data_IF_686342570475
#
_entry.id   IF_686342570475
#
_cell.length_a   1.000
_cell.length_b   1.000
_cell.length_c   1.000
_cell.angle_alpha   90.00
_cell.angle_beta   90.00
_cell.angle_gamma   90.00
#
_symmetry.space_group_name_H-M   'P 1'
#
loop_
_entity.id
_entity.type
_entity.pdbx_description
1 polymer ?
#
# COMPACT_ATOMS: atom_id res chain seq x y z
N UNK A 1 -35.36 7.20 -11.68
CA UNK A 1 -34.42 6.33 -12.34
C UNK A 1 -33.05 7.13 -13.06
N UNK A 2 -31.72 6.97 -12.36
CA UNK A 2 -30.97 8.09 -12.69
C UNK A 2 -29.74 7.34 -13.11
N UNK A 3 -29.21 7.54 -14.24
CA UNK A 3 -27.79 6.70 -14.70
C UNK A 3 -27.11 7.41 -14.63
N UNK A 4 -26.06 6.52 -14.35
CA UNK A 4 -24.88 7.37 -13.56
C UNK A 4 -23.71 7.32 -14.87
N UNK A 5 -23.37 8.88 -14.81
CA UNK A 5 -22.41 9.10 -15.57
C UNK A 5 -20.95 8.33 -15.75
N UNK A 6 -20.99 7.38 -16.24
CA UNK A 6 -19.61 6.77 -16.66
C UNK A 6 -19.21 7.66 -17.85
N UNK A 7 -18.08 8.45 -17.63
CA UNK A 7 -16.69 8.56 -18.63
C UNK A 7 -17.31 9.86 -19.47
N UNK A 8 -18.05 10.75 -19.41
CA UNK A 8 -17.86 12.16 -20.52
C UNK A 8 -16.52 12.45 -20.97
N UNK A 9 -16.00 12.28 -22.42
CA UNK A 9 -14.48 12.47 -22.73
C UNK A 9 -14.82 14.39 -22.58
N UNK A 10 -14.31 14.76 -21.87
CA UNK A 10 -14.05 16.17 -22.17
C UNK A 10 -13.84 16.32 -23.32
N UNK A 11 -14.20 17.57 -24.41
CA UNK A 11 -13.47 18.29 -25.52
C UNK A 11 -12.29 18.44 -25.20
N UNK A 12 -11.89 18.92 -26.45
CA UNK A 12 -10.08 19.24 -26.33
C UNK A 12 -10.42 20.96 -25.89
N UNK A 13 -11.84 21.75 -26.65
CA UNK A 13 -11.41 22.68 -25.97
C UNK A 13 -11.83 23.13 -24.27
N UNK A 14 -12.33 22.33 -23.75
CA UNK A 14 -12.72 22.83 -22.23
C UNK A 14 -11.39 21.58 -21.93
N UNK A 15 -10.80 20.84 -22.40
CA UNK A 15 -9.64 20.19 -21.59
C UNK A 15 -8.50 21.23 -21.62
N UNK A 16 -8.57 22.20 -22.66
CA UNK A 16 -7.54 23.43 -23.06
C UNK A 16 -8.17 24.34 -21.62
N UNK A 17 -8.89 25.06 -21.87
CA UNK A 17 -9.53 25.64 -20.51
C UNK A 17 -9.51 25.48 -19.07
N UNK A 18 -9.79 23.97 -18.97
CA UNK A 18 -9.43 23.50 -17.82
C UNK A 18 -7.91 23.43 -17.45
N UNK A 19 -6.86 23.23 -18.29
CA UNK A 19 -5.44 23.19 -18.22
C UNK A 19 -5.05 24.55 -17.71
N UNK A 20 -5.19 25.76 -18.83
CA UNK A 20 -4.97 27.11 -18.54
C UNK A 20 -5.68 27.73 -17.13
N UNK A 21 -7.05 27.26 -16.61
CA UNK A 21 -7.12 27.37 -15.52
C UNK A 21 -6.53 26.73 -14.48
N UNK A 22 -5.85 25.93 -14.36
CA UNK A 22 -4.81 25.13 -13.45
C UNK A 22 -3.68 25.27 -13.50
N UNK A 23 -3.30 26.11 -14.36
CA UNK A 23 -1.69 26.20 -14.84
C UNK A 23 -1.15 27.47 -13.49
N UNK A 24 -0.20 26.61 -12.71
CA UNK A 24 0.39 27.32 -11.34
C UNK A 24 -0.15 27.29 -10.58
N UNK A 25 -1.32 26.99 -10.14
CA UNK A 25 -2.00 26.74 -8.67
C UNK A 25 -1.48 25.69 -8.56
N UNK A 26 -0.59 25.65 -6.97
CA UNK A 26 -0.08 25.07 -6.47
C UNK A 26 -1.46 24.53 -5.40
N UNK A 27 -1.67 22.95 -4.87
CA UNK A 27 -2.67 22.89 -4.22
C UNK A 27 -2.45 23.70 -2.97
N UNK A 28 -3.52 23.86 -1.45
CA UNK A 28 -3.52 25.13 -0.78
C UNK A 28 -2.53 24.14 0.73
N UNK A 29 -1.60 24.53 1.22
CA UNK A 29 -1.00 23.72 2.19
C UNK A 29 -2.27 22.97 2.92
N UNK A 30 -3.07 23.52 3.35
CA UNK A 30 -4.38 22.82 3.99
C UNK A 30 -4.61 21.57 3.31
N UNK A 31 -4.73 21.69 1.47
CA UNK A 31 -5.58 20.51 0.63
C UNK A 31 -4.18 19.53 0.84
N UNK A 32 -3.29 19.99 0.79
CA UNK A 32 -2.02 19.03 1.02
C UNK A 32 -2.11 18.31 2.17
N UNK A 33 -1.71 18.67 3.40
CA UNK A 33 -2.28 18.13 4.38
C UNK A 33 -3.51 17.39 4.83
N UNK A 34 -4.49 17.83 4.70
CA UNK A 34 -5.77 16.87 4.52
C UNK A 34 -5.47 15.59 3.44
N UNK A 35 -4.85 15.63 2.58
CA UNK A 35 -4.22 14.50 1.48
C UNK A 35 -3.15 13.52 1.81
N UNK A 36 -2.18 14.43 2.62
CA UNK A 36 -1.00 13.84 3.72
C UNK A 36 -2.08 12.39 4.70
N UNK A 37 -2.64 13.23 4.92
CA UNK A 37 -3.54 12.71 6.55
C UNK A 37 -3.89 11.61 6.10
N UNK A 38 -4.87 12.03 5.35
CA UNK A 38 -5.59 10.38 4.53
C UNK A 38 -4.87 9.72 3.52
N UNK A 39 -4.03 9.94 3.42
CA UNK A 39 -2.45 8.96 2.98
C UNK A 39 -1.93 8.38 4.24
N UNK A 40 -1.99 8.49 5.48
CA UNK A 40 -0.89 7.41 6.30
C UNK A 40 -1.88 6.44 6.71
N UNK A 41 -1.22 5.55 6.02
CA UNK A 41 -1.53 3.75 6.23
C UNK A 41 -1.03 3.67 7.58
N UNK A 42 -2.14 3.14 8.08
CA UNK A 42 -1.83 2.80 9.82
C UNK A 42 -1.02 1.70 10.19
N UNK A 43 0.17 0.66 10.07
CA UNK A 43 0.18 -0.98 9.91
C UNK A 43 0.01 -1.51 11.64
N UNK A 44 -0.26 -2.65 11.05
CA UNK A 44 -0.12 -3.83 12.00
C UNK A 44 1.12 -3.22 13.01
N UNK A 45 0.71 -3.48 14.48
CA UNK A 45 2.48 -3.59 15.37
C UNK A 45 2.97 -5.07 14.64
N UNK A 46 4.75 -4.83 14.75
CA UNK A 46 5.65 -6.03 14.52
C UNK A 46 5.41 -6.88 14.64
N UNK A 47 4.70 -7.52 16.14
CA UNK A 47 4.51 -8.77 16.60
C UNK A 47 3.05 -9.50 16.51
N UNK A 48 1.89 -8.71 15.58
CA UNK A 48 0.63 -9.33 15.14
C UNK A 48 0.96 -9.26 13.71
N UNK A 49 1.82 -8.22 12.92
CA UNK A 49 2.33 -8.56 11.75
C UNK A 49 3.19 -9.77 11.25
N UNK A 50 3.83 -10.34 12.46
CA UNK A 50 5.25 -11.59 12.22
C UNK A 50 4.14 -12.27 12.26
N UNK A 51 3.31 -12.59 13.73
CA UNK A 51 2.35 -14.27 13.92
C UNK A 51 1.78 -14.14 12.67
N UNK A 52 1.20 -13.46 11.72
CA UNK A 52 0.38 -13.30 10.30
C UNK A 52 1.75 -14.18 9.41
N UNK A 53 2.12 -13.12 8.76
CA UNK A 53 3.14 -13.67 8.06
C UNK A 53 3.76 -15.31 8.38
N UNK A 54 3.91 -15.78 9.39
CA UNK A 54 4.65 -16.72 9.99
C UNK A 54 3.47 -17.70 9.59
N UNK A 55 1.86 -17.22 9.68
CA UNK A 55 1.17 -18.43 9.75
C UNK A 55 0.74 -18.41 7.98
N UNK A 56 1.77 -17.66 6.97
CA UNK A 56 1.54 -17.61 5.64
C UNK A 56 2.52 -18.89 5.16
N UNK A 57 3.56 -19.85 6.42
CA UNK A 57 4.40 -20.12 6.10
C UNK A 57 5.09 -20.72 4.63
N UNK A 58 5.78 -19.13 4.43
CA UNK A 58 6.68 -18.46 3.40
C UNK A 58 8.03 -18.74 3.45
N UNK A 59 8.95 -19.51 2.79
CA UNK A 59 9.98 -20.10 3.39
C UNK A 59 11.11 -18.97 2.41
N UNK A 60 10.48 -17.89 1.69
CA UNK A 60 11.83 -17.26 1.32
C UNK A 60 10.95 -15.49 1.44
N UNK A 61 12.27 -14.76 1.34
CA UNK A 61 11.64 -13.52 0.95
C UNK A 61 11.07 -13.67 -0.97
N UNK A 62 11.70 -14.28 -1.39
CA UNK A 62 11.26 -14.76 -2.90
C UNK A 62 9.46 -15.26 -2.90
N UNK A 63 9.16 -16.19 -2.29
CA UNK A 63 7.99 -16.11 -2.08
C UNK A 63 7.16 -14.77 -1.02
N UNK A 64 7.83 -13.97 -0.36
CA UNK A 64 6.79 -12.75 0.12
C UNK A 64 6.65 -12.10 -1.17
N UNK A 65 7.59 -11.85 -1.88
CA UNK A 65 7.35 -10.82 -2.50
C UNK A 65 6.65 -11.60 -3.80
N UNK A 66 6.23 -12.45 -3.95
CA UNK A 66 5.10 -13.00 -4.94
C UNK A 66 3.65 -12.89 -4.22
N UNK A 67 3.68 -13.34 -3.07
CA UNK A 67 2.71 -13.44 -2.00
C UNK A 67 2.04 -11.62 -1.82
N UNK A 68 2.96 -10.81 -1.69
CA UNK A 68 2.31 -9.19 -1.70
C UNK A 68 1.58 -8.79 -3.08
N UNK A 69 2.66 -9.18 -3.83
CA UNK A 69 2.13 -8.82 -5.53
C UNK A 69 0.70 -9.53 -5.83
N UNK A 70 0.46 -11.04 -5.63
CA UNK A 70 -0.54 -11.80 -6.09
C UNK A 70 -1.25 -12.44 -5.47
N UNK A 71 -0.92 -12.82 -3.81
CA UNK A 71 -1.76 -12.90 -2.91
C UNK A 71 -1.31 -14.74 -2.79
N UNK A 72 -1.71 -15.41 -2.59
CA UNK A 72 -1.90 -16.80 -1.66
C UNK A 72 -3.45 -17.39 -1.60
N UNK A 73 -3.55 -18.22 -2.17
CA UNK A 73 -5.01 -18.81 -1.98
C UNK A 73 -6.33 -18.24 -2.06
N UNK A 74 -6.15 -17.48 -3.39
CA UNK A 74 -7.12 -16.02 -3.64
C UNK A 74 -7.44 -14.86 -2.19
N UNK A 75 -6.51 -15.35 -1.20
CA UNK A 75 -6.28 -13.69 -0.04
C UNK A 75 -5.34 -13.41 -0.75
N UNK A 76 -5.30 -11.44 -0.78
CA UNK A 76 -4.16 -10.48 -1.17
C UNK A 76 -4.02 -10.48 0.12
N UNK A 77 -2.75 -9.79 -0.04
CA UNK A 77 -1.94 -9.51 1.12
C UNK A 77 -2.97 -8.40 1.81
N UNK A 78 -3.41 -8.52 3.24
CA UNK A 78 -3.76 -7.31 3.88
C UNK A 78 -3.46 -6.29 3.83
N UNK A 79 -4.26 -5.12 4.03
CA UNK A 79 -3.75 -3.32 3.74
C UNK A 79 -2.81 -2.78 5.14
N UNK A 80 -3.24 -3.26 6.28
CA UNK A 80 -2.71 -3.00 7.20
C UNK A 80 -0.94 -3.89 7.84
N UNK A 81 -0.77 -4.46 6.56
CA UNK A 81 0.64 -5.63 6.51
C UNK A 81 1.33 -4.81 5.19
N UNK A 82 2.82 -4.21 5.92
CA UNK A 82 3.02 -3.39 4.88
C UNK A 82 3.97 -4.46 3.69
N UNK A 83 4.26 -4.10 2.91
CA UNK A 83 4.78 -4.68 1.11
C UNK A 83 6.26 -4.62 1.71
N UNK A 84 6.47 -3.74 2.27
CA UNK A 84 8.23 -4.24 2.76
C UNK A 84 8.60 -3.41 4.09
N UNK A 85 8.21 -5.19 5.00
CA UNK A 85 8.48 -4.53 6.54
C UNK A 85 9.70 -4.42 7.13
N UNK A 86 10.85 -4.12 6.10
CA UNK A 86 12.26 -3.84 6.85
C UNK A 86 12.08 -2.27 6.76
N UNK A 87 11.43 -1.69 5.92
CA UNK A 87 11.34 -0.06 5.80
C UNK A 87 11.12 0.14 7.43
N UNK A 88 9.05 -0.71 7.61
CA UNK A 88 8.38 0.17 8.32
C UNK A 88 8.41 -0.46 9.25
N UNK A 89 9.42 -1.26 9.89
CA UNK A 89 9.64 -2.17 11.12
C UNK A 89 11.25 -1.95 11.89
N UNK A 90 11.81 -1.00 10.94
CA UNK A 90 13.09 -1.30 10.72
C UNK A 90 13.54 -0.69 12.50
N UNK A 91 12.58 0.01 13.28
CA UNK A 91 13.23 0.27 14.85
C UNK A 91 12.29 -0.31 15.71
N UNK A 92 11.27 -1.48 15.45
CA UNK A 92 10.46 -2.01 15.69
C UNK A 92 10.44 -3.57 16.55
N UNK A 93 11.67 -3.62 15.65
CA UNK A 93 12.10 -5.22 16.27
C UNK A 93 12.36 -6.29 15.15
N UNK A 94 12.54 -5.65 13.84
CA UNK A 94 12.84 -6.00 12.64
C UNK A 94 14.54 -6.76 12.84
N UNK A 95 14.28 -8.31 12.33
CA UNK A 95 15.54 -8.87 12.21
C UNK A 95 15.95 -10.14 10.69
N UNK A 96 15.08 -9.01 9.87
CA UNK A 96 15.33 -10.00 8.62
C UNK A 96 14.03 -11.16 8.01
N UNK A 97 14.43 -11.29 7.33
CA UNK A 97 13.11 -12.12 6.17
C UNK A 97 13.13 -13.77 7.18
N UNK A 98 14.51 -13.92 7.62
CA UNK A 98 14.06 -15.79 8.38
C UNK A 98 13.65 -15.38 9.60
N UNK A 99 13.47 -14.59 10.39
CA UNK A 99 12.63 -14.05 11.42
C UNK A 99 11.18 -13.65 11.12
N UNK A 100 10.92 -12.66 9.96
CA UNK A 100 9.61 -12.31 9.87
C UNK A 100 8.96 -13.33 9.41
N UNK A 101 9.50 -14.09 8.61
CA UNK A 101 8.49 -15.33 7.91
C UNK A 101 8.51 -16.64 8.80
N UNK A 102 9.23 -16.77 9.55
CA UNK A 102 9.53 -17.75 10.58
C UNK A 102 10.24 -19.15 10.03
N UNK A 103 11.41 -19.11 9.05
CA UNK A 103 11.68 -20.10 8.47
C UNK A 103 13.21 -20.43 9.29
N UNK A 104 13.89 -19.62 10.04
CA UNK A 104 15.16 -19.73 10.67
C UNK A 104 14.94 -21.10 11.30
N UNK A 105 13.88 -21.10 11.86
CA UNK A 105 14.17 -23.08 12.69
C UNK A 105 14.09 -24.20 11.71
N UNK A 106 13.62 -24.06 10.49
CA UNK A 106 13.47 -25.22 9.83
C UNK A 106 14.98 -25.55 8.99
N UNK A 107 15.93 -25.37 9.87
CA UNK A 107 17.07 -26.25 9.39
C UNK A 107 17.36 -27.28 10.42
#
# INVERSE_FOLDING_TARGET
MSESSKGKKHTEESRRKMSEALKGKRASEETKKKMSEARKKVWRPFYEAREFTRSLNLRSETEWRQYRKFGKDGKLKPDDIPSNPSKTYKNDGWNGYPDWLGYEDLV
#
